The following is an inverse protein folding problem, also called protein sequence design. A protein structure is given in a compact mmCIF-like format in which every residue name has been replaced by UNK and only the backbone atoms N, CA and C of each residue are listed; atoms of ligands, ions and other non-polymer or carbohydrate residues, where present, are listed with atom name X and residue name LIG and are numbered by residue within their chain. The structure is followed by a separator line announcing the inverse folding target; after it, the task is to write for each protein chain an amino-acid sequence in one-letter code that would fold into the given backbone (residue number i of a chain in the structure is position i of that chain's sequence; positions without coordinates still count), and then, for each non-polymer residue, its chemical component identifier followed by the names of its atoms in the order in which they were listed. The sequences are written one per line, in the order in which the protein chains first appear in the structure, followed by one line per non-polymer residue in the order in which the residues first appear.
data_IF_338459314866
#
_entry.id   IF_338459314866
#
_cell.length_a   1.000
_cell.length_b   1.000
_cell.length_c   1.000
_cell.angle_alpha   90.00
_cell.angle_beta   90.00
_cell.angle_gamma   90.00
#
_symmetry.space_group_name_H-M   'P 1'
#
loop_
_entity.id
_entity.type
_entity.pdbx_description
1 polymer ?
#
# COMPACT_ATOMS: atom_id res chain seq x y z
N UNK A 1 21.20 -7.88 -18.87
CA UNK A 1 20.86 -6.64 -18.76
C UNK A 1 19.50 -7.11 -17.22
N UNK A 2 19.38 -6.28 -16.64
CA UNK A 2 19.23 -6.21 -15.11
C UNK A 2 17.40 -6.91 -14.91
N UNK A 3 17.93 -8.11 -13.87
CA UNK A 3 16.12 -8.50 -13.72
C UNK A 3 15.78 -7.12 -12.95
N UNK A 4 14.93 -6.57 -13.56
CA UNK A 4 13.67 -5.95 -12.66
C UNK A 4 12.83 -6.94 -11.58
N UNK A 5 13.54 -7.05 -10.20
CA UNK A 5 12.99 -7.54 -9.33
C UNK A 5 11.46 -7.37 -8.98
N UNK A 6 10.05 -8.28 -9.28
CA UNK A 6 9.31 -7.61 -9.17
C UNK A 6 8.80 -7.80 -7.30
N UNK A 7 9.28 -6.48 -6.75
CA UNK A 7 9.16 -6.06 -5.46
C UNK A 7 7.92 -5.88 -4.93
N UNK A 8 7.29 -7.36 -4.09
CA UNK A 8 6.47 -7.24 -3.25
C UNK A 8 4.75 -7.62 -4.20
N UNK A 9 4.45 -8.43 -3.84
CA UNK A 9 3.31 -8.37 -4.11
C UNK A 9 1.90 -8.27 -2.91
N UNK A 10 1.41 -6.98 -2.92
CA UNK A 10 0.32 -7.12 -1.83
C UNK A 10 -0.86 -8.20 -1.86
N UNK A 11 -1.36 -9.28 -1.22
CA UNK A 11 -1.44 -10.23 -0.73
C UNK A 11 -3.06 -10.10 -1.31
N UNK A 12 -3.48 -10.14 -2.67
CA UNK A 12 -5.28 -9.88 -2.82
C UNK A 12 -5.81 -10.62 -1.59
N UNK A 13 -5.49 -11.57 -0.62
CA UNK A 13 -6.19 -12.13 0.10
C UNK A 13 -6.49 -11.16 1.13
N UNK A 14 -6.30 -10.08 1.12
CA UNK A 14 -6.30 -8.79 2.66
C UNK A 14 -8.07 -8.37 2.74
N UNK A 15 -8.28 -8.72 3.52
CA UNK A 15 -9.91 -8.32 3.99
C UNK A 15 -10.00 -6.47 3.85
N UNK A 16 -10.39 -5.93 3.32
CA UNK A 16 -10.35 -4.70 3.20
C UNK A 16 -11.76 -4.08 3.21
N UNK A 17 -12.40 -3.03 4.62
CA UNK A 17 -13.02 -2.51 4.82
C UNK A 17 -12.94 -1.26 5.32
N UNK A 18 -13.97 -1.04 4.46
CA UNK A 18 -13.79 0.79 4.61
C UNK A 18 -14.73 1.09 6.12
N UNK A 19 -14.32 1.56 7.03
CA UNK A 19 -14.39 2.01 8.06
C UNK A 19 -15.09 3.81 8.53
N UNK A 20 -16.21 3.90 8.18
CA UNK A 20 -16.40 5.54 8.45
C UNK A 20 -15.91 6.25 9.81
N UNK A 21 -14.91 7.15 9.69
CA UNK A 21 -14.23 7.63 10.98
C UNK A 21 -14.91 8.76 11.45
N UNK A 22 -15.19 9.07 12.72
CA UNK A 22 -15.95 10.13 13.61
C UNK A 22 -15.03 11.70 12.82
N UNK A 23 -13.68 11.35 12.32
CA UNK A 23 -13.24 12.40 11.41
C UNK A 23 -13.99 13.03 10.56
N UNK A 24 -14.98 12.43 9.64
CA UNK A 24 -15.08 12.46 8.20
C UNK A 24 -13.87 12.19 7.25
N UNK A 25 -13.01 11.03 7.77
CA UNK A 25 -11.65 10.89 6.94
C UNK A 25 -12.18 9.60 6.82
N UNK A 26 -12.38 9.00 5.39
CA UNK A 26 -12.74 7.43 5.51
C UNK A 26 -11.28 6.62 5.68
N UNK A 27 -11.22 5.52 6.30
CA UNK A 27 -10.04 4.65 6.78
C UNK A 27 -10.74 3.55 6.30
N UNK A 28 -9.41 2.87 6.20
CA UNK A 28 -9.42 1.62 5.36
C UNK A 28 -8.75 0.56 6.70
N UNK A 29 -9.93 -0.17 6.97
CA UNK A 29 -9.40 -1.28 7.85
C UNK A 29 -9.07 -2.21 7.08
N UNK A 30 -7.88 -2.96 7.21
CA UNK A 30 -7.33 -4.50 6.01
C UNK A 30 -6.73 -4.98 7.25
N UNK A 31 -7.77 -6.43 7.29
CA UNK A 31 -7.11 -7.17 8.19
C UNK A 31 -6.52 -8.60 6.90
N UNK A 32 -5.50 -9.21 7.89
CA UNK A 32 -4.20 -9.80 7.57
C UNK A 32 -5.31 -11.48 7.72
N UNK A 33 -6.36 -12.25 7.35
CA UNK A 33 -6.88 -13.33 7.74
C UNK A 33 -5.82 -14.47 7.94
N UNK A 34 -4.32 -14.58 7.75
CA UNK A 34 -3.64 -15.45 8.11
C UNK A 34 -3.06 -14.69 9.00
N UNK A 35 -2.13 -14.17 9.43
CA UNK A 35 -1.76 -13.15 11.01
C UNK A 35 -2.91 -13.11 12.05
N UNK A 36 -3.82 -12.72 11.62
CA UNK A 36 -5.27 -11.96 12.49
C UNK A 36 -4.60 -10.53 12.49
N UNK A 37 -3.31 -10.10 12.33
CA UNK A 37 -3.26 -8.71 12.21
C UNK A 37 -4.11 -7.66 11.59
N UNK A 38 -4.88 -6.03 12.26
CA UNK A 38 -5.44 -5.44 11.68
C UNK A 38 -4.64 -4.20 11.44
N UNK A 39 -4.83 -3.61 9.95
CA UNK A 39 -3.86 -2.43 9.66
C UNK A 39 -4.83 -1.82 9.56
N UNK A 40 -4.75 -0.09 10.04
CA UNK A 40 -5.84 1.12 10.11
C UNK A 40 -4.74 1.85 9.00
N UNK A 41 -5.31 1.90 7.28
CA UNK A 41 -5.01 2.82 6.58
C UNK A 41 -5.61 3.79 5.92
N UNK A 42 -4.80 5.02 5.89
CA UNK A 42 -6.02 6.13 5.62
C UNK A 42 -5.75 6.05 3.69
N UNK A 43 -6.95 7.10 3.53
CA UNK A 43 -6.90 6.81 1.78
C UNK A 43 -5.73 6.47 1.25
N UNK A 44 -4.89 7.41 1.10
CA UNK A 44 -3.37 7.62 0.86
C UNK A 44 -2.67 6.39 0.70
N UNK A 45 -2.45 5.73 2.10
CA UNK A 45 -1.94 4.91 2.42
C UNK A 45 -2.71 3.20 1.65
N UNK A 46 -3.50 3.13 1.87
CA UNK A 46 -4.91 2.11 1.10
C UNK A 46 -4.43 2.36 -0.55
N UNK A 47 -4.42 3.67 -1.20
CA UNK A 47 -4.23 3.65 -2.54
C UNK A 47 -2.40 3.33 -2.94
N UNK A 48 -1.78 3.35 -2.03
CA UNK A 48 -0.63 2.61 -2.33
C UNK A 48 -0.50 1.52 -2.14
N UNK A 49 -1.26 0.67 -1.41
CA UNK A 49 -1.37 -0.50 -1.62
C UNK A 49 -1.89 -1.26 -2.82
N UNK A 50 -3.37 -0.61 -3.36
CA UNK A 50 -4.04 -0.68 -4.66
C UNK A 50 -2.83 -0.73 -5.61
N UNK A 51 -1.88 0.21 -5.50
CA UNK A 51 -0.81 0.45 -6.83
C UNK A 51 0.22 -0.64 -6.44
N UNK A 52 0.67 -1.03 -5.43
CA UNK A 52 1.48 -2.20 -4.75
C UNK A 52 0.77 -3.43 -5.55
N UNK A 53 0.27 -4.23 -6.70
CA UNK A 53 -0.42 -4.94 -6.79
C UNK A 53 0.73 -5.68 -7.89
N UNK A 54 1.87 -5.48 -7.49
CA UNK A 54 3.13 -6.39 -8.11
C UNK A 54 2.91 -5.89 -9.89
N UNK A 55 1.86 -5.25 -10.23
CA UNK A 55 1.75 -4.42 -11.34
C UNK A 55 2.15 -3.36 -12.20
N UNK A 56 2.62 -2.41 -10.83
CA UNK A 56 2.86 -1.13 -10.92
C UNK A 56 4.66 -0.80 -10.33
N UNK A 57 5.31 -0.86 -11.13
CA UNK A 57 7.12 0.18 -10.71
C UNK A 57 6.79 0.73 -9.78
N UNK A 58 7.87 1.00 -8.34
CA UNK A 58 7.75 1.96 -7.67
C UNK A 58 7.58 3.21 -7.78
N UNK A 59 8.45 3.73 -9.08
CA UNK A 59 8.35 5.15 -10.18
C UNK A 59 6.71 5.25 -10.42
N UNK A 60 6.29 4.12 -11.02
CA UNK A 60 5.00 4.60 -11.47
C UNK A 60 3.79 4.77 -10.49
N UNK A 61 4.46 4.51 -9.19
CA UNK A 61 3.14 4.53 -7.77
C UNK A 61 3.57 6.01 -7.49
N UNK A 62 4.95 5.96 -6.93
CA UNK A 62 5.01 7.60 -6.76
C UNK A 62 4.36 8.70 -7.86
N UNK A 63 4.75 8.38 -9.35
CA UNK A 63 4.00 9.37 -9.72
C UNK A 63 1.91 9.29 -9.66
N UNK A 64 1.07 8.08 -9.83
CA UNK A 64 0.08 7.74 -9.43
C UNK A 64 -0.19 8.63 -8.13
N UNK A 65 0.38 8.27 -7.06
CA UNK A 65 0.58 8.96 -5.63
C UNK A 65 0.27 10.58 -6.01
N UNK A 66 1.37 10.98 -6.63
CA UNK A 66 1.55 12.82 -6.58
C UNK A 66 0.39 13.05 -7.23
N UNK A 67 0.15 12.73 -8.29
CA UNK A 67 -0.89 13.28 -9.46
C UNK A 67 -2.69 13.19 -8.48
N UNK A 68 -2.69 11.97 -7.45
CA UNK A 68 -4.17 11.61 -7.36
C UNK A 68 -3.64 12.30 -5.46
N UNK A 69 -2.94 12.39 -4.92
CA UNK A 69 -3.02 13.10 -3.55
C UNK A 69 -2.06 14.59 -3.68
N UNK A 70 -1.33 14.86 -4.63
CA UNK A 70 -0.28 15.93 -5.10
C UNK A 70 0.82 16.00 -4.20
N UNK A 71 1.10 14.87 -3.30
CA UNK A 71 2.53 14.37 -2.55
C UNK A 71 3.13 13.86 -3.03
N UNK A 72 4.91 14.33 -2.96
CA UNK A 72 5.46 13.65 -3.79
C UNK A 72 6.12 13.00 -2.52
N UNK A 73 6.22 11.64 -3.22
CA UNK A 73 7.20 10.43 -1.56
C UNK A 73 8.01 9.83 -2.41
N UNK A 74 9.17 9.93 -1.64
CA UNK A 74 10.42 9.38 -1.95
C UNK A 74 10.50 7.89 -2.27
N UNK A 75 11.41 7.38 -3.17
CA UNK A 75 11.46 5.73 -3.32
C UNK A 75 11.80 5.31 -2.46
N UNK A 76 12.68 5.69 -1.65
CA UNK A 76 13.36 5.25 -0.11
C UNK A 76 12.29 4.91 0.64
N UNK A 77 10.97 5.65 0.77
CA UNK A 77 10.16 5.55 1.37
C UNK A 77 9.17 4.86 1.18
N UNK A 78 8.72 5.06 -0.23
CA UNK A 78 8.26 3.37 -0.69
C UNK A 78 8.92 1.69 -0.81
N UNK A 79 9.94 1.96 -0.99
CA UNK A 79 10.97 0.54 -1.03
C UNK A 79 10.70 0.38 0.99
N UNK A 80 10.86 1.59 1.45
CA UNK A 80 10.74 1.29 3.47
C UNK A 80 9.12 0.49 3.46
N UNK A 81 8.12 1.02 2.83
CA UNK A 81 6.43 0.82 2.72
C UNK A 81 6.07 -0.63 2.68
N UNK A 82 7.46 -0.85 1.33
CA UNK A 82 6.62 -2.54 0.82
C UNK A 82 7.91 -3.49 1.51
N UNK A 83 8.97 -3.14 1.58
CA UNK A 83 9.83 -3.87 3.00
C UNK A 83 8.82 -3.68 4.39
N UNK A 84 8.40 -2.95 4.69
CA UNK A 84 7.58 -3.55 6.07
C UNK A 84 6.02 -4.30 5.64
N UNK A 85 5.83 -4.11 4.45
CA UNK A 85 4.60 -4.79 4.03
C UNK A 85 5.08 -6.29 4.00
N UNK A 86 6.34 -6.68 3.34
CA UNK A 86 7.02 -8.03 3.34
C UNK A 86 7.09 -8.51 4.72
N UNK A 87 7.99 -8.08 5.64
CA UNK A 87 8.49 -8.42 6.87
C UNK A 87 7.40 -8.77 7.57
N UNK A 88 6.16 -8.22 7.50
CA UNK A 88 5.09 -8.23 8.66
C UNK A 88 3.83 -9.35 7.84
N UNK A 89 4.46 -10.13 6.55
CA UNK A 89 3.73 -10.78 5.97
C UNK A 89 2.94 -11.07 4.93
N UNK A 90 2.56 -9.60 4.84
CA UNK A 90 1.60 -9.26 4.06
C UNK A 90 1.68 -9.08 2.29
#
# INVERSE_FOLDING_TARGET
MAQSQCVAEFRGDLDVVLAPSRHGLDNYLVKDPLSGKTFNFGKEEHYLCELLNGNNSLSEVRLKFKERFGLDIEIAQLEAFVHQLGAQGL
#
